data_IF_514336508016
#
_entry.id   IF_514336508016
#
_cell.length_a   1.000
_cell.length_b   1.000
_cell.length_c   1.000
_cell.angle_alpha   90.00
_cell.angle_beta   90.00
_cell.angle_gamma   90.00
#
_symmetry.space_group_name_H-M   'P 1'
#
loop_
_entity.id
_entity.type
_entity.pdbx_description
1 polymer ?
#
# COMPACT_ATOMS: atom_id res chain seq x y z
N UNK A 1 -17.17 -33.23 -11.41
CA UNK A 1 -15.47 -32.92 -11.63
C UNK A 1 -15.65 -31.79 -10.24
N UNK A 2 -15.02 -31.78 -9.63
CA UNK A 2 -14.78 -30.57 -8.55
C UNK A 2 -13.25 -30.36 -8.16
N UNK A 3 -13.16 -29.26 -8.40
CA UNK A 3 -11.57 -28.78 -8.77
C UNK A 3 -11.96 -27.64 -7.19
N UNK A 4 -11.52 -28.20 -6.13
CA UNK A 4 -11.66 -27.02 -4.93
C UNK A 4 -10.10 -25.74 -4.75
N UNK A 5 -10.58 -24.62 -4.72
CA UNK A 5 -9.88 -23.42 -4.33
C UNK A 5 -10.10 -23.59 -2.99
N UNK A 6 -9.03 -24.32 -2.63
CA UNK A 6 -8.23 -24.22 -1.36
C UNK A 6 -8.41 -22.66 -0.87
N UNK A 7 -9.53 -22.35 0.21
CA UNK A 7 -9.43 -21.34 0.72
C UNK A 7 -8.46 -20.94 1.99
N UNK A 8 -7.35 -20.02 1.64
CA UNK A 8 -6.45 -20.21 3.18
C UNK A 8 -6.69 -19.14 3.84
N UNK A 9 -6.77 -19.45 5.05
CA UNK A 9 -7.61 -18.77 6.48
C UNK A 9 -7.34 -17.25 6.20
N UNK A 10 -6.90 -16.50 5.48
CA UNK A 10 -6.80 -15.32 5.17
C UNK A 10 -7.70 -14.24 4.76
N UNK A 11 -8.82 -15.29 4.19
CA UNK A 11 -9.82 -14.06 3.32
C UNK A 11 -10.78 -13.99 3.97
N UNK A 12 -11.23 -13.77 4.89
CA UNK A 12 -12.71 -13.13 4.99
C UNK A 12 -12.75 -11.61 5.18
N UNK A 13 -11.65 -11.07 5.25
CA UNK A 13 -11.52 -9.27 5.26
C UNK A 13 -10.57 -8.42 4.23
N UNK A 14 -10.15 -9.69 3.21
CA UNK A 14 -9.74 -9.07 1.92
C UNK A 14 -10.35 -9.48 0.56
N UNK A 15 -10.82 -7.96 -0.18
CA UNK A 15 -11.78 -8.30 -1.39
C UNK A 15 -10.83 -7.87 -2.29
N UNK A 16 -11.23 -9.26 -2.96
CA UNK A 16 -10.67 -9.01 -4.23
C UNK A 16 -11.26 -9.07 -5.20
N UNK A 17 -11.24 -8.41 -6.46
CA UNK A 17 -12.10 -7.33 -7.55
C UNK A 17 -11.38 -7.80 -8.85
N UNK A 18 -12.40 -7.66 -9.88
CA UNK A 18 -11.91 -6.83 -11.28
C UNK A 18 -12.24 -5.71 -11.29
N UNK A 19 -11.67 -4.94 -12.08
CA UNK A 19 -12.09 -3.36 -11.93
C UNK A 19 -11.88 -3.47 -13.67
N UNK A 20 -12.87 -2.76 -14.32
CA UNK A 20 -12.74 -1.95 -15.56
C UNK A 20 -12.06 -0.28 -15.82
N UNK A 21 -12.06 -0.08 -14.49
CA UNK A 21 -11.95 1.34 -14.49
C UNK A 21 -10.26 1.80 -13.59
N UNK A 22 -9.32 2.29 -14.10
CA UNK A 22 -8.50 2.62 -13.43
C UNK A 22 -8.58 3.60 -12.47
N UNK A 23 -7.01 2.78 -11.38
CA UNK A 23 -6.78 3.71 -10.21
C UNK A 23 -7.06 5.36 -10.21
N UNK A 24 -7.46 5.77 -9.51
CA UNK A 24 -7.69 7.23 -9.42
C UNK A 24 -6.69 8.43 -9.08
N UNK A 25 -6.00 7.57 -7.93
CA UNK A 25 -4.97 8.45 -7.45
C UNK A 25 -3.58 8.74 -8.00
N UNK A 26 -2.80 7.48 -8.43
CA UNK A 26 -1.57 7.04 -8.58
C UNK A 26 -2.04 5.35 -9.71
N UNK A 27 -0.55 5.71 -10.49
CA UNK A 27 -0.56 4.95 -11.67
C UNK A 27 0.71 4.51 -11.61
N UNK A 28 1.68 4.06 -12.03
CA UNK A 28 3.14 3.52 -11.85
C UNK A 28 3.31 2.05 -13.20
N UNK A 29 4.03 2.65 -14.14
CA UNK A 29 4.90 1.01 -14.79
C UNK A 29 5.99 0.89 -14.04
N UNK A 30 6.48 -0.05 -13.79
CA UNK A 30 7.67 -0.46 -13.76
C UNK A 30 8.32 -0.96 -15.01
N UNK A 31 9.23 -0.80 -15.60
CA UNK A 31 10.27 -1.20 -16.72
C UNK A 31 11.13 -1.66 -16.23
N UNK A 32 11.76 -3.29 -16.61
CA UNK A 32 12.89 -3.63 -16.67
C UNK A 32 12.95 -4.19 -15.34
N UNK A 33 12.36 -4.70 -14.86
CA UNK A 33 11.85 -5.79 -13.49
C UNK A 33 12.94 -6.85 -13.63
N UNK A 34 13.74 -7.37 -14.35
CA UNK A 34 14.85 -8.25 -14.63
C UNK A 34 16.05 -7.68 -14.23
N UNK A 35 16.52 -6.01 -14.12
CA UNK A 35 17.62 -5.47 -13.91
C UNK A 35 17.28 -5.24 -11.92
N UNK A 36 16.11 -5.50 -11.35
CA UNK A 36 16.32 -5.45 -10.30
C UNK A 36 16.67 -6.49 -9.77
N UNK A 37 16.50 -7.63 -10.48
CA UNK A 37 16.63 -8.88 -9.99
C UNK A 37 18.08 -9.54 -10.19
N UNK A 38 18.74 -8.79 -11.22
CA UNK A 38 20.10 -8.37 -11.53
C UNK A 38 21.25 -7.41 -10.39
N UNK A 39 20.44 -6.55 -9.98
CA UNK A 39 20.82 -5.62 -9.39
C UNK A 39 20.91 -6.05 -7.36
N UNK A 40 20.53 -7.21 -7.22
CA UNK A 40 19.74 -7.71 -5.70
C UNK A 40 18.96 -6.53 -5.46
N UNK A 41 18.24 -5.73 -6.19
CA UNK A 41 17.33 -5.08 -5.45
C UNK A 41 16.08 -5.71 -5.17
N UNK A 42 15.91 -5.61 -3.66
CA UNK A 42 14.82 -6.58 -2.55
C UNK A 42 13.24 -6.17 -3.04
N UNK A 43 13.13 -4.98 -3.06
CA UNK A 43 12.49 -3.87 -3.43
C UNK A 43 12.51 -2.84 -4.58
N UNK A 44 11.14 -2.41 -5.63
CA UNK A 44 11.22 -1.36 -5.74
C UNK A 44 10.55 0.24 -5.13
N UNK A 45 10.60 1.25 -4.55
CA UNK A 45 9.87 2.24 -4.25
C UNK A 45 9.09 3.26 -5.26
N UNK A 46 8.21 4.00 -5.24
CA UNK A 46 7.62 4.45 -6.68
C UNK A 46 8.15 6.45 -5.91
N UNK A 47 7.87 7.04 -6.85
CA UNK A 47 8.19 8.31 -6.43
C UNK A 47 6.46 8.55 -5.55
N UNK A 48 6.77 9.88 -4.85
CA UNK A 48 5.84 10.14 -3.74
C UNK A 48 4.52 11.13 -4.59
N UNK A 49 3.32 10.36 -4.38
CA UNK A 49 2.13 10.45 -4.57
C UNK A 49 0.98 11.34 -3.71
N UNK A 50 0.14 11.78 -3.77
CA UNK A 50 -0.58 12.90 -2.83
C UNK A 50 -2.22 12.54 -2.90
N UNK A 51 -2.94 12.24 -1.80
CA UNK A 51 -3.73 12.05 -1.70
C UNK A 51 -4.63 11.45 -0.07
N UNK A 52 -5.70 12.11 -0.23
CA UNK A 52 -6.68 12.75 0.97
C UNK A 52 -5.50 13.80 1.86
N UNK A 53 -4.93 14.82 1.12
CA UNK A 53 -4.06 15.35 1.86
C UNK A 53 -2.62 15.49 2.74
N UNK A 54 -2.41 13.43 1.98
CA UNK A 54 -1.31 13.20 2.52
C UNK A 54 -0.08 12.51 1.28
N UNK A 55 1.06 12.35 1.81
CA UNK A 55 1.78 12.02 0.94
C UNK A 55 2.11 10.67 1.30
N UNK A 56 2.35 9.56 0.22
CA UNK A 56 2.38 8.11 0.03
C UNK A 56 3.20 7.74 -1.05
N UNK A 57 3.70 6.46 -1.04
CA UNK A 57 4.46 5.60 -2.18
C UNK A 57 4.01 4.48 -1.49
N UNK A 58 3.82 3.80 -3.27
CA UNK A 58 3.91 2.29 -3.34
C UNK A 58 5.68 1.48 -3.22
N UNK A 59 5.51 0.35 -2.59
CA UNK A 59 6.78 -0.25 -2.43
C UNK A 59 6.01 -1.83 -3.14
N UNK A 60 6.95 -2.23 -3.47
CA UNK A 60 7.21 -3.17 -4.62
C UNK A 60 8.00 -4.36 -4.37
N UNK A 61 7.77 -5.26 -3.97
CA UNK A 61 8.69 -6.63 -3.57
C UNK A 61 8.49 -7.74 -5.10
N UNK A 62 8.81 -8.10 -5.76
CA UNK A 62 8.90 -8.96 -7.15
C UNK A 62 9.51 -10.09 -6.90
N UNK A 63 9.93 -10.29 -5.71
CA UNK A 63 10.32 -11.72 -5.16
C UNK A 63 9.68 -12.10 -3.40
N UNK A 64 8.54 -11.55 -2.92
CA UNK A 64 8.17 -11.30 -1.93
C UNK A 64 9.09 -10.53 -0.53
N UNK A 65 8.31 -9.84 0.19
CA UNK A 65 9.09 -9.62 1.55
C UNK A 65 9.65 -10.48 2.38
N UNK A 66 10.81 -10.57 2.28
CA UNK A 66 11.71 -11.74 3.01
C UNK A 66 11.61 -10.61 4.71
N UNK A 67 11.29 -10.06 4.46
CA UNK A 67 11.62 -9.47 6.16
C UNK A 67 10.07 -9.93 7.13
N UNK A 68 9.21 -10.31 6.12
CA UNK A 68 8.04 -10.62 6.79
C UNK A 68 7.64 -12.32 6.12
N UNK A 69 8.85 -13.03 5.85
CA UNK A 69 9.30 -14.51 5.28
C UNK A 69 8.06 -14.68 4.40
N UNK A 70 8.11 -13.61 3.04
CA UNK A 70 7.22 -14.27 2.51
C UNK A 70 8.19 -14.58 1.32
N UNK A 71 7.37 -15.89 0.50
CA UNK A 71 8.05 -16.12 -0.81
C UNK A 71 6.85 -16.51 -1.79
N UNK A 72 7.30 -17.06 -2.92
CA UNK A 72 6.66 -17.50 -3.71
C UNK A 72 5.23 -16.21 -4.21
N UNK A 73 5.71 -15.07 -3.87
CA UNK A 73 4.32 -14.31 -3.87
C UNK A 73 5.27 -13.21 -4.32
N UNK A 74 4.56 -11.94 -5.10
CA UNK A 74 4.98 -10.61 -5.10
C UNK A 74 3.99 -10.09 -3.24
N UNK A 75 4.75 -8.95 -3.02
CA UNK A 75 4.13 -8.38 -1.98
C UNK A 75 4.12 -6.90 -2.72
N UNK A 76 3.39 -6.03 -2.38
CA UNK A 76 2.69 -4.88 -2.69
C UNK A 76 2.17 -3.61 -1.08
N UNK A 77 3.09 -2.77 -0.76
CA UNK A 77 2.41 -2.20 0.45
C UNK A 77 2.18 -0.38 -0.30
N UNK A 78 1.40 0.00 0.09
CA UNK A 78 1.13 2.09 0.76
C UNK A 78 2.09 1.85 1.50
N UNK A 79 2.91 3.13 1.62
CA UNK A 79 3.47 4.01 2.74
C UNK A 79 3.40 5.26 2.65
N UNK A 80 3.03 5.40 3.73
CA UNK A 80 2.59 6.90 4.06
C UNK A 80 4.05 7.83 4.05
N UNK A 81 4.61 9.00 3.39
CA UNK A 81 5.81 9.10 2.83
C UNK A 81 5.78 10.95 3.84
N UNK A 82 7.15 11.67 4.09
CA UNK A 82 7.37 12.33 4.72
C UNK A 82 6.75 12.82 6.40
N UNK A 83 6.85 11.61 6.78
CA UNK A 83 6.23 10.92 8.02
C UNK A 83 7.36 11.75 9.26
N UNK A 84 8.63 11.72 8.89
CA UNK A 84 9.72 12.06 9.80
C UNK A 84 9.97 13.28 10.96
N UNK A 85 9.23 13.17 11.50
CA UNK A 85 9.05 14.50 12.26
C UNK A 85 9.18 13.63 13.62
N UNK A 86 10.25 14.20 14.61
CA UNK A 86 10.70 13.62 16.10
C UNK A 86 9.78 13.90 17.08
N UNK A 87 8.48 14.30 16.72
CA UNK A 87 7.29 15.00 18.02
C UNK A 87 6.03 14.74 17.57
N UNK A 88 5.62 13.45 16.90
CA UNK A 88 4.28 13.97 16.15
C UNK A 88 3.60 12.29 16.64
N UNK A 89 2.62 12.62 17.80
CA UNK A 89 1.29 11.76 17.94
C UNK A 89 0.21 11.94 16.82
N UNK A 90 0.56 11.88 15.72
CA UNK A 90 -0.59 11.75 14.34
C UNK A 90 -0.73 10.32 14.34
N UNK A 91 -2.46 10.51 13.96
CA UNK A 91 -2.11 9.21 13.29
C UNK A 91 -3.29 9.16 11.99
N UNK A 92 -3.34 8.74 10.95
CA UNK A 92 -4.26 8.78 9.77
C UNK A 92 -4.54 7.41 9.68
N UNK A 93 -5.99 7.75 9.37
CA UNK A 93 -6.61 6.21 9.43
C UNK A 93 -7.06 6.57 7.89
N UNK A 94 -6.97 5.65 6.81
CA UNK A 94 -7.12 5.38 5.87
C UNK A 94 -7.94 4.26 5.21
N UNK A 95 -8.49 4.07 4.40
CA UNK A 95 -8.79 2.93 3.30
C UNK A 95 -8.14 3.12 2.20
N UNK A 96 -8.12 2.16 1.60
CA UNK A 96 -7.12 1.85 0.28
C UNK A 96 -7.20 0.40 -0.64
N UNK A 97 -6.86 0.73 -1.91
CA UNK A 97 -7.37 -0.14 -3.25
C UNK A 97 -5.93 -0.38 -3.39
N UNK A 98 -5.39 -1.65 -4.01
CA UNK A 98 -3.94 -1.30 -4.67
C UNK A 98 -4.49 -2.21 -5.60
N UNK A 99 -3.99 -1.69 -6.90
CA UNK A 99 -4.33 -2.24 -8.42
C UNK A 99 -3.08 -2.82 -8.87
N UNK A 100 -3.37 -3.89 -10.05
CA UNK A 100 -2.73 -4.45 -10.99
C UNK A 100 -2.91 -5.03 -12.06
N UNK A 101 -2.77 -4.11 -13.52
CA UNK A 101 -2.98 -4.47 -14.91
C UNK A 101 -2.59 -5.94 -15.41
N UNK A 102 -4.31 -5.85 -16.17
CA UNK A 102 -3.63 -6.92 -17.05
C UNK A 102 -3.67 -6.43 -18.36
N UNK A 103 -2.46 -6.23 -18.85
CA UNK A 103 -2.11 -6.12 -19.87
C UNK A 103 -2.74 -6.38 -21.40
N UNK A 104 -3.29 -7.67 -21.05
CA UNK A 104 -4.04 -8.22 -22.08
C UNK A 104 -5.35 -7.89 -21.95
N UNK A 105 -6.09 -7.78 -21.48
CA UNK A 105 -7.38 -7.14 -21.33
C UNK A 105 -8.02 -6.10 -20.81
N UNK A 106 -7.00 -4.90 -20.40
CA UNK A 106 -7.42 -3.83 -19.55
C UNK A 106 -7.49 -3.73 -18.71
N UNK A 107 -7.91 -4.96 -18.01
CA UNK A 107 -8.53 -4.65 -16.89
C UNK A 107 -7.49 -4.71 -15.36
N UNK A 108 -8.48 -4.37 -14.46
CA UNK A 108 -7.44 -4.43 -12.58
C UNK A 108 -7.72 -5.55 -12.11
N UNK A 109 -6.69 -6.24 -11.89
CA UNK A 109 -6.80 -7.05 -10.57
C UNK A 109 -7.07 -6.23 -9.05
N UNK A 110 -7.80 -5.71 -8.43
CA UNK A 110 -7.95 -4.67 -7.30
C UNK A 110 -7.58 -5.35 -5.77
N UNK A 111 -7.19 -5.57 -4.98
CA UNK A 111 -7.43 -6.08 -3.54
C UNK A 111 -7.39 -4.82 -2.89
N UNK A 112 -8.19 -4.84 -1.91
CA UNK A 112 -8.69 -4.17 -1.04
C UNK A 112 -8.93 -5.06 0.85
N UNK A 113 -8.64 -4.22 1.81
CA UNK A 113 -8.89 -4.66 3.22
C UNK A 113 -10.58 -3.94 3.37
N UNK A 114 -11.34 -4.30 3.93
CA UNK A 114 -13.12 -4.02 4.41
C UNK A 114 -12.56 -2.97 5.26
N UNK A 115 -11.79 -2.94 6.33
CA UNK A 115 -11.33 -1.71 7.22
C UNK A 115 -10.30 -0.75 7.03
N UNK A 116 -10.59 0.37 7.50
CA UNK A 116 -9.42 1.29 7.11
C UNK A 116 -8.02 1.22 7.96
N UNK A 117 -6.77 1.19 7.78
CA UNK A 117 -5.45 0.90 8.68
C UNK A 117 -5.08 2.29 8.85
N UNK A 118 -4.40 2.14 9.87
CA UNK A 118 -3.97 3.43 11.21
C UNK A 118 -2.63 3.52 11.17
N UNK A 119 -2.23 4.81 10.00
CA UNK A 119 -0.81 4.76 10.38
C UNK A 119 -0.43 6.09 10.66
N UNK A 120 0.85 5.20 11.69
CA UNK A 120 1.24 6.11 12.66
C UNK A 120 2.90 6.06 12.79
N UNK A 121 3.51 6.89 13.37
CA UNK A 121 5.41 7.12 13.46
C UNK A 121 5.81 5.58 13.25
N UNK A 122 5.19 4.68 14.23
CA UNK A 122 5.69 3.40 14.10
C UNK A 122 5.04 2.27 13.15
N UNK A 123 4.29 2.52 12.27
CA UNK A 123 3.81 1.75 11.66
C UNK A 123 3.07 2.99 10.34
N UNK A 124 4.03 2.80 8.96
CA UNK A 124 4.17 4.10 8.10
C UNK A 124 3.34 3.05 7.12
N UNK A 125 3.62 1.76 6.56
CA UNK A 125 3.09 0.77 6.06
C UNK A 125 2.29 0.09 5.67
N UNK A 126 1.15 -0.18 4.79
CA UNK A 126 0.32 -1.28 5.05
C UNK A 126 -0.08 -1.48 4.06
N UNK A 127 -0.38 -2.60 3.54
CA UNK A 127 -0.41 -3.20 2.05
C UNK A 127 -0.59 -4.98 2.27
N UNK A 128 -0.28 -6.14 0.96
CA UNK A 128 -0.81 -7.65 0.94
C UNK A 128 0.59 -7.98 0.90
N UNK A 129 1.20 -8.71 2.19
CA UNK A 129 2.20 -9.63 1.91
C UNK A 129 2.03 -10.70 0.63
N UNK A 130 1.00 -10.89 0.22
CA UNK A 130 0.79 -12.44 -0.74
C UNK A 130 -0.18 -11.82 -1.49
N UNK A 131 0.43 -10.63 -2.30
CA UNK A 131 -0.84 -9.94 -3.25
C UNK A 131 -1.02 -10.81 -4.41
N UNK A 132 -0.18 -11.35 -5.21
CA UNK A 132 -0.22 -12.46 -6.47
C UNK A 132 0.83 -13.35 -6.22
N UNK A 133 0.73 -15.00 -6.53
CA UNK A 133 1.43 -15.35 -6.77
C UNK A 133 2.31 -15.60 -7.91
N UNK A 134 3.80 -15.92 -7.68
CA UNK A 134 4.65 -15.49 -8.41
C UNK A 134 4.47 -16.36 -9.97
N UNK A 135 4.11 -17.46 -9.84
CA UNK A 135 3.34 -18.42 -10.61
C UNK A 135 2.04 -17.38 -11.84
N UNK A 136 1.14 -16.93 -11.10
CA UNK A 136 0.57 -16.04 -11.41
C UNK A 136 0.52 -14.49 -12.40
N UNK A 137 1.78 -14.20 -11.62
CA UNK A 137 2.28 -12.44 -12.05
C UNK A 137 3.09 -13.40 -13.21
N UNK A 138 3.75 -14.03 -13.38
CA UNK A 138 4.88 -14.60 -14.61
C UNK A 138 3.99 -15.00 -16.01
N UNK A 139 3.08 -15.99 -15.55
CA UNK A 139 2.17 -16.42 -16.49
C UNK A 139 1.68 -15.11 -17.47
N UNK A 140 2.23 -15.32 -18.66
CA UNK A 140 1.95 -14.52 -19.81
C UNK A 140 0.25 -14.50 -20.10
N UNK A 141 0.01 -15.28 -20.14
CA UNK A 141 -1.45 -15.61 -20.46
C UNK A 141 -2.48 -14.67 -18.89
N UNK A 142 -2.07 -14.16 -17.92
CA UNK A 142 -2.46 -13.56 -17.05
C UNK A 142 -2.68 -12.21 -17.13
N UNK A 143 -1.69 -11.53 -17.86
CA UNK A 143 -0.62 -10.28 -18.72
C UNK A 143 -0.24 -9.41 -17.93
N UNK A 144 -0.10 -10.03 -16.65
CA UNK A 144 0.41 -8.66 -15.08
C UNK A 144 1.97 -8.38 -15.52
N UNK A 145 2.87 -9.51 -16.50
CA UNK A 145 3.43 -9.33 -16.63
C UNK A 145 4.53 -9.48 -18.00
N UNK A 146 4.41 -8.25 -18.73
CA UNK A 146 4.33 -8.19 -20.22
C UNK A 146 5.90 -7.18 -20.39
N UNK A 147 6.47 -7.70 -21.50
CA UNK A 147 7.80 -7.38 -21.82
C UNK A 147 8.95 -6.77 -20.66
N UNK A 148 9.27 -7.53 -19.65
CA UNK A 148 9.82 -6.93 -18.61
C UNK A 148 8.89 -6.24 -17.69
N UNK A 149 7.67 -5.61 -18.23
CA UNK A 149 7.18 -4.50 -17.12
C UNK A 149 5.58 -4.96 -16.72
N UNK A 150 5.00 -4.21 -15.67
CA UNK A 150 4.20 -3.89 -15.05
C UNK A 150 3.84 -3.05 -14.59
N UNK A 151 1.97 -2.72 -14.44
CA UNK A 151 1.23 -1.76 -14.28
C UNK A 151 0.61 -1.47 -12.64
N UNK A 152 1.12 -1.20 -12.14
CA UNK A 152 0.77 -0.30 -10.27
C UNK A 152 -0.64 0.25 -10.14
N UNK A 153 -1.74 0.18 -9.27
CA UNK A 153 -2.12 1.62 -9.07
C UNK A 153 -2.32 1.67 -7.71
N UNK A 154 -2.87 2.78 -7.40
CA UNK A 154 -3.33 2.99 -5.92
C UNK A 154 -5.01 3.85 -6.14
N UNK A 155 -5.47 3.50 -4.63
CA UNK A 155 -6.55 4.78 -4.14
C UNK A 155 -6.25 4.41 -2.96
N UNK A 156 -6.35 5.96 -2.39
CA UNK A 156 -6.18 6.02 -0.78
C UNK A 156 -7.75 7.09 -0.44
N UNK A 157 -8.34 6.72 0.41
CA UNK A 157 -9.45 7.58 1.25
C UNK A 157 -9.17 7.25 2.72
N UNK A 158 -8.42 9.10 2.90
CA UNK A 158 -7.84 8.89 4.11
C UNK A 158 -9.39 9.51 5.26
N UNK A 159 -10.00 8.95 6.11
CA UNK A 159 -10.75 9.75 7.02
C UNK A 159 -10.49 10.84 7.99
N UNK A 160 -11.11 11.36 7.09
CA UNK A 160 -10.79 13.47 7.69
C UNK A 160 -11.13 13.42 9.85
N UNK A 161 -10.22 13.17 9.90
CA UNK A 161 -10.21 13.34 11.43
C UNK A 161 -10.89 14.78 11.78
N UNK A 162 -12.41 15.15 12.72
CA UNK A 162 -12.40 16.36 12.79
C UNK A 162 -11.03 16.56 13.97
N UNK A 163 -10.59 17.10 13.31
CA UNK A 163 -9.00 18.11 14.06
C UNK A 163 -9.19 18.41 15.36
N UNK A 164 -8.47 17.47 16.81
CA UNK A 164 -8.44 18.20 17.99
C UNK A 164 -7.48 18.75 17.76
N UNK A 165 -7.54 20.40 17.34
CA UNK A 165 -6.54 21.72 17.24
C UNK A 165 -5.98 21.21 18.27
N UNK A 166 -4.72 20.21 18.33
CA UNK A 166 -3.56 20.67 19.70
C UNK A 166 -3.83 22.53 20.18
N UNK A 167 -4.25 22.87 21.13
CA UNK A 167 -4.21 23.81 21.59
C UNK A 167 -2.71 23.78 22.16
N UNK A 168 -1.95 24.54 21.64
CA UNK A 168 -0.55 25.34 21.95
C UNK A 168 -0.84 26.20 23.04
N UNK A 169 -0.76 25.53 24.63
CA UNK A 169 -0.75 26.65 25.62
C UNK A 169 0.71 27.08 25.72
N UNK A 170 0.41 28.40 25.69
CA UNK A 170 2.17 29.02 26.14
C UNK A 170 1.52 29.77 27.68
N UNK A 171 2.50 29.57 28.22
CA UNK A 171 2.61 30.06 29.82
C UNK A 171 3.06 31.37 29.62
N UNK A 172 2.66 32.68 30.92
CA UNK A 172 3.08 33.52 30.58
C UNK A 172 4.78 33.34 30.46
N UNK A 173 5.56 32.59 30.95
CA UNK A 173 7.03 31.81 31.07
C UNK A 173 7.72 31.76 29.65
N UNK A 174 6.83 31.82 28.23
CA UNK A 174 7.05 31.60 27.45
C UNK A 174 7.32 29.69 26.66
N UNK A 175 7.20 29.08 27.58
CA UNK A 175 7.36 27.67 27.57
C UNK A 175 6.36 26.72 27.25
N UNK A 176 6.29 26.24 25.98
CA UNK A 176 5.49 25.69 25.00
C UNK A 176 5.35 23.90 25.43
N UNK A 177 4.01 23.99 26.14
CA UNK A 177 3.70 22.58 26.35
C UNK A 177 2.60 21.31 25.78
N UNK A 178 2.85 20.31 25.36
CA UNK A 178 1.68 19.75 24.56
C UNK A 178 1.03 19.37 25.60
N UNK A 179 -0.14 19.22 25.57
CA UNK A 179 -1.04 17.91 26.52
C UNK A 179 -1.21 16.53 25.72
N UNK A 180 -0.83 15.55 26.47
CA UNK A 180 -0.55 14.49 26.02
C UNK A 180 -2.71 13.69 26.34
N UNK A 181 -3.03 13.24 25.12
CA UNK A 181 -4.38 12.70 25.08
C UNK A 181 -4.95 12.36 26.42
N UNK A 182 -5.64 12.88 27.38
CA UNK A 182 -6.47 11.61 28.59
C UNK A 182 -7.66 12.36 27.39
N UNK A 183 -8.00 10.91 27.38
CA UNK A 183 -9.41 10.56 26.53
C UNK A 183 -10.22 10.70 28.04
N UNK A 184 -11.56 11.41 27.58
CA UNK A 184 -12.66 11.07 28.56
C UNK A 184 -13.63 10.22 28.22
#
# INVERSE_FOLDING_TARGET
MKSGLTESSSSLWILRTISDAPPTHYTIKIQSLSLLSVHSLEKYESGVFEAGGYKWKLVFYPNGNKSRNVKEHISLYLVLAGANGPQTCWEVHAAFRLFLLDQNTGKYLALQEKNERRFHGMKLDWGFDQFLSLKAFTDTSNGFLMEDACVFGAEVFVRKEKSMQRRVYINDQGCRYVQACLEN
#
